data_IF_622220320146
#
_entry.id   IF_622220320146
#
_cell.length_a   1.000
_cell.length_b   1.000
_cell.length_c   1.000
_cell.angle_alpha   90.00
_cell.angle_beta   90.00
_cell.angle_gamma   90.00
#
_symmetry.space_group_name_H-M   'P 1'
#
loop_
_entity.id
_entity.type
_entity.pdbx_description
1 polymer ?
#
# COMPACT_ATOMS: atom_id res chain seq x y z
N UNK A 1 3.84 -38.45 -7.51
CA UNK A 1 4.00 -36.98 -7.74
C UNK A 1 4.72 -36.11 -6.70
N UNK A 2 5.47 -35.78 -7.48
CA UNK A 2 6.87 -34.93 -6.40
C UNK A 2 5.94 -33.64 -6.09
N UNK A 3 5.96 -33.16 -4.55
CA UNK A 3 5.38 -32.55 -4.13
C UNK A 3 6.30 -31.29 -4.17
N UNK A 4 5.38 -29.84 -5.10
CA UNK A 4 5.83 -28.33 -4.93
C UNK A 4 5.66 -27.29 -4.24
N UNK A 5 6.65 -26.77 -4.27
CA UNK A 5 6.57 -25.52 -3.06
C UNK A 5 6.31 -24.56 -3.62
N UNK A 6 5.91 -22.79 -3.50
CA UNK A 6 6.10 -21.45 -3.27
C UNK A 6 7.21 -21.22 -2.23
N UNK A 7 7.55 -20.22 -2.21
CA UNK A 7 8.71 -19.62 -1.02
C UNK A 7 8.32 -18.11 -0.81
N UNK A 8 7.73 -18.31 0.35
CA UNK A 8 7.41 -16.87 0.55
C UNK A 8 8.79 -16.09 1.12
N UNK A 9 8.66 -15.27 0.88
CA UNK A 9 9.06 -14.00 1.51
C UNK A 9 8.65 -13.32 2.56
N UNK A 10 8.77 -13.53 3.43
CA UNK A 10 8.00 -12.87 4.96
C UNK A 10 8.06 -11.37 5.56
N UNK A 11 8.88 -10.83 5.02
CA UNK A 11 9.66 -9.86 5.32
C UNK A 11 9.03 -8.64 4.92
N UNK A 12 7.83 -8.39 4.45
CA UNK A 12 7.12 -7.76 3.91
C UNK A 12 5.83 -8.10 2.69
N UNK A 13 4.69 -7.56 2.57
CA UNK A 13 3.61 -7.38 2.01
C UNK A 13 3.54 -6.41 0.67
N UNK A 14 2.87 -6.38 -0.18
CA UNK A 14 2.90 -5.93 -1.43
C UNK A 14 0.51 -5.59 -1.17
N UNK A 15 0.68 -4.48 -0.17
CA UNK A 15 -0.63 -4.70 0.68
C UNK A 15 -0.68 -5.65 1.23
N UNK A 16 -2.19 -6.55 0.51
CA UNK A 16 -2.68 -7.58 1.38
C UNK A 16 -1.70 -8.45 0.30
N UNK A 17 -1.15 -8.76 -0.35
CA UNK A 17 -0.59 -9.77 -1.03
C UNK A 17 1.08 -10.22 -1.07
N UNK A 18 1.13 -11.91 -0.89
CA UNK A 18 2.25 -12.28 -0.38
C UNK A 18 3.58 -12.48 -1.70
N UNK A 19 4.78 -11.74 -1.12
CA UNK A 19 5.94 -11.73 -2.15
C UNK A 19 6.40 -13.08 -1.98
N UNK A 20 6.15 -13.72 -3.16
CA UNK A 20 6.82 -14.57 -3.66
C UNK A 20 8.46 -14.74 -4.63
N UNK A 21 9.24 -15.87 -4.63
CA UNK A 21 10.68 -15.91 -4.38
C UNK A 21 10.68 -16.04 -6.24
N UNK A 22 11.04 -15.14 -7.27
CA UNK A 22 11.18 -15.32 -8.54
C UNK A 22 12.65 -15.82 -9.47
N UNK A 23 12.82 -15.77 -10.52
CA UNK A 23 14.18 -16.16 -11.24
C UNK A 23 14.07 -15.36 -12.19
N UNK A 24 15.32 -14.74 -12.69
CA UNK A 24 16.14 -15.18 -12.15
C UNK A 24 16.63 -14.75 -10.78
N UNK A 25 16.48 -13.55 -10.67
CA UNK A 25 16.06 -13.02 -8.69
C UNK A 25 15.26 -11.79 -8.59
N UNK A 26 14.74 -12.30 -7.66
CA UNK A 26 13.38 -11.29 -7.36
C UNK A 26 12.22 -11.55 -6.35
N UNK A 27 11.25 -10.74 -6.09
CA UNK A 27 9.94 -11.02 -5.69
C UNK A 27 8.89 -10.56 -6.85
N UNK A 28 8.06 -11.34 -6.41
CA UNK A 28 6.72 -11.26 -7.34
C UNK A 28 5.45 -11.62 -6.28
N UNK A 29 4.36 -10.94 -6.75
CA UNK A 29 3.14 -11.13 -6.07
C UNK A 29 2.55 -12.51 -7.22
N UNK A 30 2.86 -12.05 -8.45
CA UNK A 30 2.53 -13.23 -9.39
C UNK A 30 2.99 -14.84 -9.22
N UNK A 31 2.45 -15.82 -8.93
CA UNK A 31 2.17 -17.08 -8.90
C UNK A 31 2.73 -17.55 -10.66
N UNK A 32 2.11 -17.30 -11.76
CA UNK A 32 2.59 -17.38 -12.70
C UNK A 32 4.49 -17.73 -12.56
N UNK A 33 5.24 -16.26 -12.55
CA UNK A 33 6.30 -15.90 -12.46
C UNK A 33 7.15 -16.30 -11.04
N UNK A 34 6.37 -17.35 -10.20
CA UNK A 34 7.41 -17.22 -9.16
C UNK A 34 8.07 -18.85 -9.31
N UNK A 35 8.82 -18.89 -8.81
CA UNK A 35 9.78 -20.31 -8.78
C UNK A 35 9.21 -21.17 -7.44
N UNK A 36 8.72 -22.37 -8.43
CA UNK A 36 8.67 -23.97 -8.13
C UNK A 36 10.10 -24.50 -7.30
N UNK A 37 9.98 -24.92 -6.23
CA UNK A 37 10.70 -25.79 -4.84
C UNK A 37 10.42 -26.99 -5.15
N UNK A 38 10.83 -27.90 -5.06
CA UNK A 38 11.27 -29.13 -4.22
C UNK A 38 10.97 -29.20 -3.15
N UNK A 39 10.68 -30.04 -2.50
CA UNK A 39 10.60 -29.96 -0.53
C UNK A 39 12.14 -30.10 -0.24
N UNK A 40 13.16 -30.53 -0.57
CA UNK A 40 14.25 -30.86 -0.26
C UNK A 40 14.76 -29.07 -0.61
N UNK A 41 14.54 -28.81 -1.41
CA UNK A 41 15.21 -27.12 -2.12
C UNK A 41 14.26 -26.30 -1.05
N UNK A 42 13.58 -26.50 -1.25
CA UNK A 42 12.64 -25.52 -0.05
C UNK A 42 13.04 -25.52 1.89
N UNK A 43 12.89 -26.59 2.14
CA UNK A 43 13.77 -27.02 3.26
C UNK A 43 14.95 -26.41 3.38
N UNK A 44 16.09 -26.62 2.30
CA UNK A 44 17.38 -25.52 2.54
C UNK A 44 17.61 -24.44 2.43
N UNK A 45 16.21 -23.82 1.29
CA UNK A 45 16.63 -22.21 1.46
C UNK A 45 15.55 -22.10 2.74
N UNK A 46 14.90 -22.34 3.32
CA UNK A 46 13.97 -21.82 4.95
C UNK A 46 15.38 -21.89 5.60
N UNK A 47 16.03 -23.07 5.75
CA UNK A 47 17.42 -23.80 6.61
C UNK A 47 18.30 -21.77 6.83
N UNK A 48 18.39 -21.58 5.47
CA UNK A 48 19.43 -20.80 5.65
C UNK A 48 19.38 -19.61 5.96
N UNK A 49 17.55 -19.06 5.81
CA UNK A 49 16.65 -18.05 5.77
C UNK A 49 15.49 -18.15 6.37
N UNK A 50 15.21 -17.88 7.70
CA UNK A 50 14.62 -18.00 8.48
C UNK A 50 12.85 -17.54 7.63
N UNK A 51 12.93 -15.97 7.29
CA UNK A 51 11.91 -15.53 6.59
C UNK A 51 11.74 -16.18 4.99
N UNK A 52 12.15 -17.05 4.48
CA UNK A 52 11.88 -17.47 3.32
C UNK A 52 11.09 -18.94 3.88
N UNK A 53 9.76 -18.65 3.53
CA UNK A 53 8.65 -19.55 4.13
C UNK A 53 8.27 -20.33 3.42
N UNK A 54 8.47 -22.05 3.29
CA UNK A 54 7.64 -22.73 2.54
C UNK A 54 6.31 -23.42 2.59
N UNK A 55 5.45 -22.98 1.07
CA UNK A 55 4.41 -23.46 1.05
C UNK A 55 3.83 -24.06 0.40
N UNK A 56 2.98 -25.50 0.44
CA UNK A 56 2.43 -26.04 -0.90
C UNK A 56 1.73 -25.33 -2.01
N UNK A 57 2.52 -25.98 -3.13
CA UNK A 57 1.25 -25.28 -4.04
C UNK A 57 -0.23 -25.88 -4.46
N UNK A 58 -0.45 -26.60 -3.75
CA UNK A 58 -1.93 -27.10 -4.24
C UNK A 58 -2.87 -26.23 -2.80
N UNK A 59 -1.93 -25.79 -1.90
CA UNK A 59 -2.71 -25.50 -0.54
C UNK A 59 -2.54 -23.71 -1.04
N UNK A 60 -1.62 -23.35 -1.64
CA UNK A 60 -1.89 -21.54 -2.40
C UNK A 60 -2.44 -21.80 -3.63
N UNK A 61 -2.29 -22.48 -4.82
CA UNK A 61 -3.36 -22.67 -5.88
C UNK A 61 -4.56 -22.38 -5.56
N UNK A 62 -5.73 -23.19 -4.17
CA UNK A 62 -6.85 -23.02 -4.04
C UNK A 62 -6.88 -21.82 -3.44
N UNK A 63 -6.05 -21.31 -3.11
CA UNK A 63 -6.47 -19.96 -2.08
C UNK A 63 -6.03 -18.24 -3.24
N UNK A 64 -5.60 -18.53 -4.63
CA UNK A 64 -5.47 -17.21 -5.16
C UNK A 64 -6.50 -16.56 -6.23
N UNK A 65 -6.44 -15.79 -6.35
CA UNK A 65 -7.41 -14.79 -6.85
C UNK A 65 -6.56 -13.67 -7.72
N UNK A 66 -7.25 -13.59 -8.93
CA UNK A 66 -6.81 -12.72 -10.24
C UNK A 66 -6.45 -11.15 -9.45
N UNK A 67 -5.47 -10.94 -9.81
CA UNK A 67 -5.42 -9.33 -9.17
C UNK A 67 -4.43 -8.46 -10.34
N UNK A 68 -4.31 -7.11 -10.13
CA UNK A 68 -4.54 -6.24 -11.30
C UNK A 68 -2.72 -5.46 -11.23
N UNK A 69 -2.19 -6.06 -11.53
CA UNK A 69 -0.87 -5.25 -11.22
C UNK A 69 -0.93 -3.51 -11.40
N UNK A 70 -0.69 -2.65 -10.93
CA UNK A 70 -0.35 -1.25 -11.26
C UNK A 70 0.24 -1.11 -12.08
N UNK A 71 1.08 -1.88 -11.91
CA UNK A 71 2.60 -1.23 -12.78
C UNK A 71 2.38 -1.41 -14.46
N UNK A 72 1.07 -2.33 -14.69
CA UNK A 72 0.94 -2.67 -16.24
C UNK A 72 -0.50 -1.67 -16.70
N UNK A 73 -1.43 -0.87 -15.86
CA UNK A 73 -2.53 -0.06 -16.03
C UNK A 73 -1.95 1.33 -16.35
N UNK A 74 -2.51 1.19 -17.37
CA UNK A 74 -2.34 3.01 -18.01
C UNK A 74 -3.72 3.56 -18.30
N UNK A 75 -4.34 4.91 -17.33
CA UNK A 75 -5.78 5.00 -17.02
C UNK A 75 -5.81 6.24 -18.07
N UNK A 76 -4.75 6.59 -18.68
CA UNK A 76 -5.20 7.83 -19.57
C UNK A 76 -5.05 6.77 -21.05
N UNK A 77 -4.46 5.74 -21.45
CA UNK A 77 -4.80 4.97 -22.31
C UNK A 77 -6.04 4.17 -22.11
N UNK A 78 -6.27 3.75 -21.05
CA UNK A 78 -7.66 2.98 -21.14
C UNK A 78 -9.05 3.65 -21.12
N UNK A 79 -8.96 5.21 -20.62
CA UNK A 79 -10.00 6.14 -21.10
C UNK A 79 -10.32 6.78 -22.39
N UNK A 80 -9.45 6.44 -22.56
CA UNK A 80 -9.10 7.34 -24.11
C UNK A 80 -10.64 7.12 -25.51
N UNK A 81 -11.32 8.00 -25.47
CA UNK A 81 -12.43 7.59 -26.47
C UNK A 81 -13.64 7.23 -25.57
N UNK A 82 -13.86 7.23 -24.67
CA UNK A 82 -14.60 6.42 -23.14
C UNK A 82 -15.46 7.82 -23.24
N UNK A 83 -15.44 9.06 -23.52
CA UNK A 83 -16.10 9.71 -23.12
C UNK A 83 -16.31 10.45 -21.28
N UNK A 84 -15.63 9.32 -20.31
CA UNK A 84 -15.50 9.70 -19.26
C UNK A 84 -14.07 10.58 -18.82
N UNK A 85 -14.89 11.74 -18.32
CA UNK A 85 -13.53 12.83 -17.80
C UNK A 85 -13.55 12.46 -15.63
N UNK A 86 -12.42 12.53 -15.42
CA UNK A 86 -12.11 12.28 -14.08
C UNK A 86 -12.20 13.94 -13.69
N UNK A 87 -13.12 13.97 -12.24
CA UNK A 87 -12.93 15.17 -11.83
C UNK A 87 -11.87 15.05 -10.99
N UNK A 88 -11.23 16.48 -11.01
CA UNK A 88 -9.90 16.77 -9.71
C UNK A 88 -10.31 16.78 -8.12
N UNK A 89 -10.15 15.88 -7.48
CA UNK A 89 -10.47 16.21 -6.38
C UNK A 89 -10.30 17.34 -5.83
N UNK A 90 -11.19 18.06 -5.44
CA UNK A 90 -11.31 19.85 -4.54
C UNK A 90 -10.15 19.36 -3.49
N UNK A 91 -9.51 20.92 -3.41
CA UNK A 91 -8.15 20.80 -2.65
C UNK A 91 -8.83 20.85 -1.53
N UNK A 92 -8.87 20.27 0.20
CA UNK A 92 -9.29 20.81 1.29
C UNK A 92 -8.64 22.09 1.60
N UNK A 93 -9.99 23.12 2.25
CA UNK A 93 -9.12 24.37 2.69
C UNK A 93 -8.85 23.89 3.80
N UNK A 94 -7.80 24.74 4.26
CA UNK A 94 -7.11 24.54 5.25
C UNK A 94 -8.01 24.90 6.50
N UNK A 95 -8.23 25.16 7.67
CA UNK A 95 -9.02 24.78 8.70
C UNK A 95 -8.30 26.01 9.27
N UNK A 96 -9.48 27.44 9.51
CA UNK A 96 -9.04 28.37 9.92
C UNK A 96 -10.30 28.82 10.63
N UNK A 97 -9.35 28.70 12.25
CA UNK A 97 -10.44 28.84 13.04
C UNK A 97 -10.88 30.27 13.23
N UNK A 98 -11.85 30.90 13.37
CA UNK A 98 -12.19 32.26 13.95
C UNK A 98 -12.41 32.33 15.28
N UNK A 99 -11.60 33.68 15.40
CA UNK A 99 -11.37 34.41 16.88
C UNK A 99 -13.02 34.71 17.71
N UNK A 100 -13.12 34.18 19.20
CA UNK A 100 -14.67 33.74 19.35
C UNK A 100 -14.99 35.33 19.80
N UNK A 101 -14.29 36.58 19.88
CA UNK A 101 -14.01 37.58 20.10
C UNK A 101 -14.68 38.59 19.28
N UNK A 102 -13.72 39.30 18.08
CA UNK A 102 -13.63 39.72 17.05
C UNK A 102 -13.83 38.91 15.71
N UNK A 103 -13.97 37.58 15.47
CA UNK A 103 -14.66 36.81 14.30
C UNK A 103 -13.53 37.10 13.26
N UNK A 104 -12.55 37.27 13.14
CA UNK A 104 -11.18 37.56 12.48
C UNK A 104 -10.33 35.99 12.31
N UNK A 105 -10.23 35.45 11.44
CA UNK A 105 -9.29 34.23 10.61
C UNK A 105 -8.18 34.62 11.73
N UNK A 106 -7.96 33.72 12.49
CA UNK A 106 -6.36 32.37 13.73
C UNK A 106 -5.93 31.25 12.61
N UNK A 107 -4.46 31.47 12.08
CA UNK A 107 -4.21 30.20 12.21
C UNK A 107 -4.47 29.03 13.02
N UNK A 108 -4.58 27.67 13.04
CA UNK A 108 -4.60 27.13 13.94
C UNK A 108 -3.58 27.20 15.24
N UNK A 109 -2.42 27.05 14.69
CA UNK A 109 -0.91 27.36 15.49
C UNK A 109 -1.05 28.66 15.97
N UNK A 110 -1.77 30.07 16.16
CA UNK A 110 -1.56 30.42 16.66
C UNK A 110 -3.26 30.67 17.87
N UNK A 111 -3.99 30.03 17.40
CA UNK A 111 -4.75 29.49 18.31
C UNK A 111 -4.28 29.06 19.70
N UNK A 112 -3.30 28.74 19.44
CA UNK A 112 -2.65 27.46 20.92
C UNK A 112 -1.81 28.40 21.85
N UNK A 113 -1.18 29.64 21.00
CA UNK A 113 0.01 29.81 21.51
C UNK A 113 -0.17 31.64 21.99
N UNK A 114 -1.30 32.05 21.02
CA UNK A 114 -1.28 33.55 21.28
C UNK A 114 -2.91 34.00 21.65
N UNK A 115 -3.44 35.03 22.04
CA UNK A 115 -4.19 35.71 22.30
C UNK A 115 -4.21 36.08 21.01
N UNK A 116 -5.66 36.61 20.49
CA UNK A 116 -5.98 36.84 19.20
C UNK A 116 -5.25 38.47 19.29
N UNK A 117 -4.28 38.68 18.20
CA UNK A 117 -3.25 39.64 18.15
C UNK A 117 -4.60 41.31 17.78
N UNK A 118 -5.81 40.90 17.21
CA UNK A 118 -6.49 42.11 16.74
C UNK A 118 -7.27 42.75 18.24
N UNK A 119 -8.05 41.77 18.96
CA UNK A 119 -8.65 42.04 20.07
C UNK A 119 -8.43 41.25 21.65
N UNK A 120 -7.11 40.78 21.56
CA UNK A 120 -6.57 40.03 22.74
C UNK A 120 -7.68 39.21 23.27
N UNK A 121 -8.62 38.74 22.61
CA UNK A 121 -9.14 37.40 23.15
C UNK A 121 -8.34 36.63 23.05
N UNK A 122 -8.66 35.54 24.42
CA UNK A 122 -8.05 34.12 24.11
C UNK A 122 -9.03 33.10 23.29
N UNK A 123 -8.33 32.43 22.89
CA UNK A 123 -9.04 31.39 21.40
C UNK A 123 -8.86 29.96 21.91
N UNK A 124 -7.62 29.80 23.23
CA UNK A 124 -6.92 28.30 23.49
C UNK A 124 -8.16 27.49 23.79
N UNK A 125 -7.94 26.12 23.13
CA UNK A 125 -9.09 25.53 23.70
C UNK A 125 -9.44 25.09 25.24
#
# INVERSE_FOLDING_TARGET
>A
MTALFYLQDSRSFVGNDVLWWADPDGYTTDLRKARLFTRDDAQQHHNIRETDIPWPKEYIDAKTRPAVDVQYIKRDEALAGTGITLTKPRKAHADRVNCVGCGRFLRDADRYSLDCPHCGADNRP
#
